data_IF_807167205549
#
_entry.id   IF_807167205549
#
_cell.length_a   1.000
_cell.length_b   1.000
_cell.length_c   1.000
_cell.angle_alpha   90.00
_cell.angle_beta   90.00
_cell.angle_gamma   90.00
#
_symmetry.space_group_name_H-M   'P 1'
#
loop_
_entity.id
_entity.type
_entity.pdbx_description
1 polymer ?
#
# COMPACT_ATOMS: atom_id res chain seq x y z
N UNK A 1 9.20 2.89 -10.89
CA UNK A 1 8.02 2.30 -10.07
C UNK A 1 8.70 2.54 -8.84
N UNK A 2 7.48 2.59 -7.50
CA UNK A 2 7.53 3.00 -6.48
C UNK A 2 7.83 2.16 -5.10
N UNK A 3 7.37 1.11 -5.47
CA UNK A 3 7.52 -0.30 -4.74
C UNK A 3 5.51 -0.98 -4.75
N UNK A 4 5.31 -2.16 -4.17
CA UNK A 4 3.97 -2.59 -3.67
C UNK A 4 4.14 -3.32 -2.39
N UNK A 5 3.03 -3.12 -2.18
CA UNK A 5 2.34 -4.25 -1.41
C UNK A 5 1.24 -5.69 -2.05
N UNK A 6 1.76 -6.42 -1.23
CA UNK A 6 0.62 -7.66 -1.95
C UNK A 6 -0.43 -7.84 -0.90
N UNK A 7 -1.64 -7.43 -1.48
CA UNK A 7 -3.01 -7.42 -0.65
C UNK A 7 -3.41 -8.72 -0.31
N UNK A 8 -3.45 -9.40 0.06
CA UNK A 8 -3.84 -11.11 0.67
C UNK A 8 -5.69 -10.95 1.10
N UNK A 9 -6.08 -9.98 1.59
CA UNK A 9 -7.41 -9.33 2.14
C UNK A 9 -7.88 -8.32 2.33
N UNK A 10 -9.31 -7.85 2.57
CA UNK A 10 -9.36 -6.93 2.71
C UNK A 10 -9.21 -5.64 3.82
N UNK A 11 -8.23 -6.49 4.63
CA UNK A 11 -7.50 -5.92 6.10
C UNK A 11 -6.42 -5.12 5.32
N UNK A 12 -6.15 -5.54 4.25
CA UNK A 12 -4.59 -4.93 3.65
C UNK A 12 -4.92 -3.18 4.02
N UNK A 13 -3.77 -2.74 4.38
CA UNK A 13 -3.45 -1.05 4.37
C UNK A 13 -2.08 -0.80 3.59
N UNK A 14 -2.39 0.11 2.47
CA UNK A 14 -1.02 0.23 1.48
C UNK A 14 -0.92 1.89 2.25
N UNK A 15 0.17 2.37 2.69
CA UNK A 15 0.82 3.20 3.02
C UNK A 15 1.79 4.33 2.56
N UNK A 16 1.80 5.38 1.96
CA UNK A 16 2.26 5.89 1.01
C UNK A 16 2.71 7.57 1.61
N UNK A 17 3.90 7.72 1.33
CA UNK A 17 4.66 8.91 1.82
C UNK A 17 4.39 9.88 0.64
N UNK A 18 3.90 11.04 0.21
CA UNK A 18 3.84 12.15 -0.50
C UNK A 18 4.83 13.25 -0.34
N UNK A 19 4.81 13.45 -1.84
CA UNK A 19 5.72 14.81 -2.06
C UNK A 19 5.22 16.20 -1.01
N UNK A 20 4.80 16.26 -0.25
CA UNK A 20 3.98 17.23 0.76
C UNK A 20 4.70 16.49 2.39
N UNK A 21 5.22 15.15 2.53
CA UNK A 21 5.80 15.08 3.70
C UNK A 21 4.66 14.33 4.21
N UNK A 22 3.85 14.20 3.98
CA UNK A 22 1.99 13.79 4.65
C UNK A 22 2.99 11.81 4.35
N UNK A 23 2.00 11.37 5.44
CA UNK A 23 1.93 9.88 5.23
C UNK A 23 0.15 9.83 5.05
N UNK A 24 -0.34 8.74 3.63
CA UNK A 24 -1.73 8.31 3.31
C UNK A 24 -1.69 7.01 3.86
N UNK A 25 -2.73 6.58 4.72
CA UNK A 25 -3.19 5.28 4.56
C UNK A 25 -4.55 4.58 3.49
N UNK A 26 -4.17 3.96 2.87
CA UNK A 26 -5.22 3.51 1.49
C UNK A 26 -5.47 2.38 1.98
N UNK A 27 -7.09 1.60 2.06
CA UNK A 27 -7.39 0.68 2.19
C UNK A 27 -7.82 0.10 1.15
N UNK A 28 -6.64 -1.32 0.80
CA UNK A 28 -6.76 -1.72 -0.52
C UNK A 28 -8.62 -2.58 -1.18
N UNK A 29 -9.31 -2.88 0.13
CA UNK A 29 -10.97 -3.57 0.03
C UNK A 29 -11.25 -1.95 -0.76
N UNK A 30 -11.23 -0.82 -0.52
CA UNK A 30 -11.87 0.34 -1.56
C UNK A 30 -11.79 -0.16 -2.77
N UNK A 31 -10.82 -0.87 -3.38
CA UNK A 31 -10.32 -0.69 -4.50
C UNK A 31 -10.70 -2.03 -5.44
N UNK A 32 -11.27 -1.88 -6.26
CA UNK A 32 -11.86 -3.80 -7.09
C UNK A 32 -10.56 -4.02 -8.16
N UNK A 33 -10.17 -4.96 -7.37
CA UNK A 33 -9.02 -5.94 -8.95
C UNK A 33 -9.28 -5.44 -9.96
N UNK A 34 -8.29 -5.08 -11.14
CA UNK A 34 -8.13 -4.76 -12.12
C UNK A 34 -7.37 -5.59 -13.32
N UNK A 35 -7.34 -5.81 -14.16
CA UNK A 35 -6.09 -6.70 -15.10
C UNK A 35 -4.90 -5.26 -15.07
N UNK A 36 -3.73 -6.16 -15.88
CA UNK A 36 -2.27 -5.38 -15.36
C UNK A 36 -2.49 -4.50 -17.15
N UNK A 37 -1.76 -3.55 -17.35
CA UNK A 37 -1.70 -2.58 -18.25
C UNK A 37 -3.14 -1.39 -18.73
N UNK A 38 -4.06 -1.72 -17.68
CA UNK A 38 -4.93 -0.43 -17.37
C UNK A 38 -4.41 1.12 -16.69
N UNK A 39 -4.85 1.82 -16.92
CA UNK A 39 -4.69 3.41 -16.82
C UNK A 39 -5.20 3.33 -15.07
N UNK A 40 -5.53 2.16 -14.33
CA UNK A 40 -5.65 2.36 -13.24
C UNK A 40 -6.58 3.41 -12.38
N UNK A 41 -6.49 3.76 -10.89
CA UNK A 41 -7.57 4.77 -10.20
C UNK A 41 -6.61 5.90 -10.50
N UNK A 42 -7.12 7.28 -9.83
CA UNK A 42 -6.47 8.07 -9.43
C UNK A 42 -6.76 8.05 -7.92
N UNK A 43 -5.72 8.54 -7.29
CA UNK A 43 -5.73 8.09 -5.81
C UNK A 43 -5.65 9.88 -5.14
N UNK A 44 -4.75 10.74 -5.74
CA UNK A 44 -4.43 12.02 -5.35
C UNK A 44 -4.77 13.03 -6.37
N UNK A 45 -5.28 14.07 -6.64
CA UNK A 45 -5.88 14.96 -7.49
C UNK A 45 -4.33 15.86 -7.55
N UNK A 46 -3.73 16.16 -6.75
CA UNK A 46 -2.49 16.66 -6.44
C UNK A 46 -1.14 16.65 -5.85
N UNK A 47 -0.02 16.87 -6.26
CA UNK A 47 1.40 16.13 -5.82
C UNK A 47 1.52 14.89 -6.16
N UNK A 48 2.69 13.92 -5.83
CA UNK A 48 2.82 12.74 -5.95
C UNK A 48 3.33 11.81 -5.05
N UNK A 49 3.02 10.56 -5.11
CA UNK A 49 3.41 9.71 -4.28
C UNK A 49 4.89 9.27 -4.32
N UNK A 50 6.12 9.48 -3.03
CA UNK A 50 7.58 9.91 -3.28
C UNK A 50 7.70 7.87 -2.68
N UNK A 51 7.18 7.58 -2.11
CA UNK A 51 7.43 5.77 -1.70
C UNK A 51 6.19 5.30 -0.57
N UNK A 52 6.43 3.52 -1.32
CA UNK A 52 5.35 3.10 -0.66
C UNK A 52 6.21 2.64 1.11
N UNK A 53 5.47 2.92 2.50
CA UNK A 53 5.98 2.47 3.71
C UNK A 53 5.45 1.12 3.50
N UNK A 54 6.90 0.70 4.08
CA UNK A 54 6.18 -1.33 4.33
C UNK A 54 6.03 -1.08 5.80
N UNK A 55 4.81 -2.24 6.13
CA UNK A 55 4.44 -2.92 7.50
C UNK A 55 6.08 -3.33 8.12
N UNK A 56 6.15 -3.16 9.37
CA UNK A 56 7.49 -3.75 9.80
C UNK A 56 6.67 -5.16 10.10
N UNK A 57 7.11 -6.33 9.66
CA UNK A 57 6.42 -7.69 9.68
C UNK A 57 6.73 -7.84 11.52
N UNK A 58 5.40 -8.92 11.57
CA UNK A 58 5.93 -9.77 13.36
C UNK A 58 6.81 -10.23 13.21
N UNK A 59 7.04 -10.65 14.54
CA UNK A 59 7.77 -11.76 14.88
C UNK A 59 7.74 -12.61 14.80
N UNK A 60 8.74 -13.50 14.18
CA UNK A 60 8.36 -15.01 14.12
C UNK A 60 7.86 -15.77 15.32
N UNK A 61 6.70 -16.19 15.26
CA UNK A 61 6.38 -17.00 16.45
C UNK A 61 7.29 -18.12 17.02
N UNK A 62 7.97 -17.74 17.88
CA UNK A 62 9.00 -18.53 18.63
C UNK A 62 8.55 -20.07 18.51
N UNK A 63 9.49 -21.21 18.02
CA UNK A 63 9.70 -22.30 18.37
C UNK A 63 8.99 -22.61 19.32
N UNK A 64 7.86 -22.94 19.97
CA UNK A 64 7.84 -23.44 21.54
C UNK A 64 8.08 -24.92 21.71
N UNK A 65 9.04 -25.42 22.72
CA UNK A 65 9.50 -26.96 22.89
C UNK A 65 8.64 -27.66 22.38
#
# INVERSE_FOLDING_TARGET
MLGFVASTGDRDLLTVETSRGAEQTISTAKYEVTGRGGKGRELLQRGQFTRVVYPIPDAPQGFGE
#
